data_IF_935329944869
#
_entry.id   IF_935329944869
#
_cell.length_a   1.000
_cell.length_b   1.000
_cell.length_c   1.000
_cell.angle_alpha   90.00
_cell.angle_beta   90.00
_cell.angle_gamma   90.00
#
_symmetry.space_group_name_H-M   'P 1'
#
loop_
_entity.id
_entity.type
_entity.pdbx_description
1 polymer ?
#
# COMPACT_ATOMS: atom_id res chain seq x y z
N UNK A 1 18.63 7.76 -21.04
CA UNK A 1 18.13 8.78 -20.06
C UNK A 1 18.83 9.36 -19.47
N UNK A 2 19.68 9.06 -18.12
CA UNK A 2 19.94 9.52 -17.65
C UNK A 2 21.28 10.39 -18.20
N UNK A 3 22.51 9.82 -18.76
CA UNK A 3 23.48 10.77 -19.54
C UNK A 3 22.48 11.75 -20.19
N UNK A 4 21.12 11.38 -20.90
CA UNK A 4 20.82 12.72 -21.92
C UNK A 4 20.50 14.19 -20.80
N UNK A 5 20.07 13.14 -19.76
CA UNK A 5 19.50 14.20 -18.13
C UNK A 5 20.77 15.28 -18.07
N UNK A 6 21.82 14.69 -17.67
CA UNK A 6 22.71 14.83 -17.04
C UNK A 6 23.87 16.07 -18.17
N UNK A 7 23.46 15.46 -19.61
CA UNK A 7 24.12 16.15 -20.08
C UNK A 7 23.47 17.22 -20.88
N UNK A 8 22.03 17.55 -20.37
CA UNK A 8 21.39 18.50 -21.29
C UNK A 8 20.85 19.59 -20.06
N UNK A 9 21.26 19.15 -18.99
CA UNK A 9 20.83 19.95 -17.36
C UNK A 9 22.53 20.32 -16.74
N UNK A 10 22.77 19.61 -16.74
CA UNK A 10 24.25 19.63 -16.24
C UNK A 10 24.02 19.39 -14.83
N UNK A 11 23.07 18.64 -14.43
CA UNK A 11 23.01 18.20 -12.67
C UNK A 11 22.99 16.70 -12.54
N UNK A 12 23.39 16.14 -11.44
CA UNK A 12 23.20 15.06 -11.46
C UNK A 12 22.08 14.00 -11.52
N UNK A 13 21.95 13.22 -11.99
CA UNK A 13 20.43 12.29 -12.20
C UNK A 13 20.52 11.31 -12.00
N UNK A 14 19.33 11.17 -11.29
CA UNK A 14 19.12 9.48 -10.73
C UNK A 14 17.74 8.66 -11.01
N UNK A 15 17.65 7.80 -11.53
CA UNK A 15 16.67 7.25 -11.87
C UNK A 15 16.08 5.78 -11.15
N UNK A 16 15.45 5.51 -10.61
CA UNK A 16 14.82 3.89 -9.78
C UNK A 16 13.76 3.93 -9.95
N UNK A 17 12.85 3.20 -9.54
CA UNK A 17 11.48 2.91 -9.21
C UNK A 17 11.12 3.96 -8.20
N UNK A 18 9.43 3.75 -8.93
CA UNK A 18 9.06 5.05 -8.43
C UNK A 18 8.60 4.83 -6.54
N UNK A 19 7.77 3.69 -6.73
CA UNK A 19 7.56 3.49 -5.43
C UNK A 19 9.14 3.61 -4.25
N UNK A 20 9.74 3.16 -4.48
CA UNK A 20 11.46 3.16 -4.09
C UNK A 20 11.45 4.81 -3.53
N UNK A 21 11.67 5.59 -4.92
CA UNK A 21 11.87 6.79 -4.50
C UNK A 21 10.37 7.66 -3.48
N UNK A 22 9.39 7.22 -3.92
CA UNK A 22 8.11 7.28 -2.67
C UNK A 22 8.24 7.23 -1.60
N UNK A 23 9.32 5.44 -1.03
CA UNK A 23 9.83 5.38 0.16
C UNK A 23 10.64 6.33 0.66
N UNK A 24 11.85 6.32 -0.20
CA UNK A 24 12.76 6.85 0.03
C UNK A 24 12.56 8.43 0.26
N UNK A 25 11.71 9.25 -0.08
CA UNK A 25 11.17 10.61 0.21
C UNK A 25 10.52 10.97 1.39
N UNK A 26 9.70 9.78 1.90
CA UNK A 26 8.75 9.61 3.28
C UNK A 26 10.15 9.53 4.16
N UNK A 27 10.69 8.63 3.77
CA UNK A 27 12.00 8.28 5.10
C UNK A 27 13.43 9.41 5.25
N UNK A 28 13.52 10.29 4.09
CA UNK A 28 14.55 11.23 4.89
C UNK A 28 13.97 12.60 4.90
N UNK A 29 12.71 12.71 4.63
CA UNK A 29 12.29 14.00 4.25
C UNK A 29 10.83 14.76 4.46
N UNK A 30 10.06 13.22 4.87
CA UNK A 30 8.42 12.63 4.92
C UNK A 30 8.15 12.98 6.62
N UNK A 31 7.60 11.42 6.20
CA UNK A 31 6.36 10.93 7.43
C UNK A 31 7.57 10.24 8.55
N UNK A 32 8.75 10.08 8.22
CA UNK A 32 9.24 9.07 8.93
C UNK A 32 10.16 10.46 9.98
N UNK A 33 11.03 11.06 9.56
CA UNK A 33 11.27 12.28 10.40
C UNK A 33 10.38 13.32 11.31
N UNK A 34 8.94 13.37 10.60
CA UNK A 34 8.03 14.14 11.24
C UNK A 34 7.64 13.37 12.11
N UNK A 35 7.28 11.95 12.36
CA UNK A 35 6.85 10.64 13.32
C UNK A 35 7.62 11.04 14.10
N UNK A 36 8.96 10.84 14.03
CA UNK A 36 10.08 10.63 15.01
C UNK A 36 9.72 12.49 15.88
N UNK A 37 9.88 13.56 15.49
CA UNK A 37 10.00 14.88 15.90
C UNK A 37 9.26 14.79 16.76
N UNK A 38 7.52 14.49 16.56
CA UNK A 38 6.33 14.16 17.39
C UNK A 38 6.47 13.30 18.31
N UNK A 39 7.43 12.29 18.03
CA UNK A 39 7.51 11.57 19.48
C UNK A 39 8.61 12.06 20.65
N UNK A 40 9.24 12.82 20.12
CA UNK A 40 10.32 13.62 20.63
C UNK A 40 9.39 14.58 21.81
N UNK A 41 8.98 15.78 21.02
CA UNK A 41 8.17 16.85 21.50
C UNK A 41 6.80 15.83 22.27
N UNK A 42 6.61 14.58 22.34
CA UNK A 42 5.80 13.67 23.33
C UNK A 42 6.59 13.41 24.43
N UNK A 43 7.75 13.35 24.52
CA UNK A 43 9.11 12.87 25.87
C UNK A 43 9.12 11.39 25.42
N UNK A 44 8.61 10.93 24.31
CA UNK A 44 8.78 9.26 24.09
C UNK A 44 10.40 9.24 23.86
N UNK A 45 10.82 8.01 24.25
CA UNK A 45 12.39 7.11 23.98
C UNK A 45 12.14 6.60 22.45
N UNK A 46 11.15 5.81 21.85
CA UNK A 46 10.75 5.19 21.01
C UNK A 46 11.24 6.70 19.57
N UNK A 47 11.97 5.69 18.44
CA UNK A 47 12.76 6.22 17.56
C UNK A 47 12.17 5.34 16.22
N UNK A 48 11.86 5.61 15.15
CA UNK A 48 11.62 4.56 13.93
C UNK A 48 12.97 4.83 12.82
N UNK A 49 13.01 3.67 12.64
CA UNK A 49 14.39 3.99 11.68
C UNK A 49 14.03 3.43 10.12
N UNK A 50 12.86 2.84 10.25
CA UNK A 50 12.65 1.69 8.93
C UNK A 50 11.39 2.13 8.32
N UNK A 51 11.06 2.40 7.40
CA UNK A 51 9.89 2.78 6.44
C UNK A 51 9.61 1.68 5.68
N UNK A 52 8.34 1.70 5.72
CA UNK A 52 7.57 0.71 3.89
C UNK A 52 6.90 1.71 3.40
N UNK A 53 7.36 2.30 2.30
CA UNK A 53 6.40 2.93 1.51
C UNK A 53 5.43 2.03 0.37
N UNK A 54 3.94 2.64 0.59
CA UNK A 54 3.42 1.77 -0.44
C UNK A 54 2.95 2.77 -1.25
N UNK A 55 2.29 2.52 -2.79
CA UNK A 55 1.90 3.33 -3.65
C UNK A 55 0.72 2.69 -4.27
N UNK A 56 -0.42 3.30 -4.32
CA UNK A 56 -1.39 2.52 -4.30
C UNK A 56 -2.29 3.16 -5.88
N UNK A 57 -1.91 2.42 -6.79
CA UNK A 57 -2.36 3.21 -8.51
C UNK A 57 -2.52 2.09 -9.11
N UNK A 58 -1.98 2.47 -10.36
CA UNK A 58 -1.92 1.24 -11.09
C UNK A 58 -1.08 -0.20 -10.93
N UNK A 59 -0.45 0.10 -10.14
CA UNK A 59 0.02 -1.29 -9.33
C UNK A 59 0.24 -1.07 -7.67
N UNK A 60 1.09 -1.98 -7.39
CA UNK A 60 1.24 -2.04 -5.73
C UNK A 60 2.29 -1.95 -5.77
N UNK A 61 2.90 -0.84 -5.72
CA UNK A 61 3.82 -0.27 -5.72
C UNK A 61 4.49 -0.23 -4.55
N UNK A 62 5.67 -1.11 -3.91
CA UNK A 62 6.04 -0.37 -2.65
C UNK A 62 8.13 -0.16 -2.76
N UNK A 63 8.30 0.92 -1.73
CA UNK A 63 9.68 0.36 -1.77
C UNK A 63 9.74 0.13 0.13
N UNK A 64 11.09 -0.10 0.09
CA UNK A 64 11.78 -0.49 1.91
C UNK A 64 12.96 0.47 2.06
N UNK A 65 13.05 1.46 3.24
CA UNK A 65 14.05 2.40 4.06
C UNK A 65 14.55 1.68 5.51
N UNK A 66 15.48 0.88 5.52
CA UNK A 66 16.21 1.04 6.95
C UNK A 66 17.49 1.30 6.92
N UNK A 67 17.36 2.60 8.10
CA UNK A 67 18.71 2.88 8.64
C UNK A 67 18.67 4.42 7.81
N UNK A 68 17.90 4.99 6.64
CA UNK A 68 17.91 5.71 6.03
C UNK A 68 18.58 5.27 4.66
N UNK A 69 18.68 3.99 4.45
CA UNK A 69 19.07 3.47 3.26
C UNK A 69 17.89 2.39 2.46
N UNK A 70 17.88 2.81 1.27
CA UNK A 70 16.99 2.17 -0.03
C UNK A 70 17.19 0.66 0.21
N UNK A 71 16.26 -0.22 0.55
CA UNK A 71 16.66 -1.66 0.51
C UNK A 71 16.14 -2.54 -0.57
N UNK A 72 17.32 -2.43 -1.18
CA UNK A 72 16.66 -3.14 -3.28
C UNK A 72 16.72 -4.73 -3.41
N UNK A 73 17.61 -5.00 -2.48
CA UNK A 73 18.30 -6.44 -2.79
C UNK A 73 19.36 -6.42 -3.75
N UNK A 74 19.47 -7.89 -3.73
CA UNK A 74 20.79 -8.46 -4.77
C UNK A 74 20.33 -8.22 -5.78
N UNK A 75 19.10 -8.51 -6.26
CA UNK A 75 18.10 -8.37 -7.73
C UNK A 75 17.16 -7.52 -7.62
N UNK A 76 17.28 -6.25 -7.18
CA UNK A 76 15.81 -5.26 -7.24
C UNK A 76 14.56 -5.93 -7.21
N UNK A 77 14.53 -7.10 -6.62
CA UNK A 77 13.25 -7.32 -6.45
C UNK A 77 12.71 -7.42 -4.90
N UNK A 78 12.82 -6.34 -4.30
CA UNK A 78 11.95 -6.57 -2.67
C UNK A 78 10.60 -5.60 -3.08
N UNK A 79 10.14 -6.23 -3.68
CA UNK A 79 8.56 -6.12 -4.12
C UNK A 79 7.56 -7.11 -3.02
N UNK A 80 6.52 -6.40 -2.52
CA UNK A 80 5.68 -6.88 -2.08
C UNK A 80 4.17 -7.10 -3.35
N UNK A 81 4.13 -6.53 -4.42
CA UNK A 81 3.13 -6.94 -5.23
C UNK A 81 3.37 -8.69 -5.76
N UNK A 82 4.93 -9.60 -5.77
CA UNK A 82 5.30 -10.53 -5.72
C UNK A 82 4.56 -11.32 -4.61
N UNK A 83 3.71 -11.10 -3.63
CA UNK A 83 3.38 -12.10 -2.59
C UNK A 83 2.26 -12.77 -3.36
N UNK A 84 1.96 -14.07 -2.65
CA UNK A 84 0.58 -14.32 -2.98
C UNK A 84 -0.78 -13.92 -2.65
N UNK A 85 -1.43 -13.56 -3.58
CA UNK A 85 -3.19 -13.08 -2.70
C UNK A 85 -3.42 -14.11 -1.96
N UNK A 86 -3.96 -13.24 -0.82
CA UNK A 86 -4.89 -13.85 0.31
C UNK A 86 -5.70 -15.47 0.00
N UNK A 87 -6.43 -15.52 -0.84
CA UNK A 87 -7.52 -16.24 -1.10
C UNK A 87 -7.20 -16.50 -2.45
N UNK A 88 -6.71 -16.29 -3.34
CA UNK A 88 -6.46 -17.14 -4.68
C UNK A 88 -4.82 -16.91 -4.63
N UNK A 89 -4.77 -18.34 -4.53
CA UNK A 89 -3.16 -18.46 -4.24
C UNK A 89 -2.22 -18.77 -5.49
N UNK A 90 -2.74 -18.79 -6.69
CA UNK A 90 -2.69 -19.01 -7.91
C UNK A 90 -2.19 -17.24 -8.46
N UNK A 91 -2.21 -16.24 -7.96
CA UNK A 91 -2.08 -15.12 -8.83
C UNK A 91 -1.57 -13.79 -7.41
N UNK A 92 -0.54 -13.06 -7.45
CA UNK A 92 -0.23 -12.20 -7.33
C UNK A 92 -1.09 -11.31 -6.14
N UNK A 93 -0.58 -10.44 -5.27
CA UNK A 93 -1.19 -9.61 -4.67
C UNK A 93 -1.87 -8.05 -5.53
N UNK A 94 -1.34 -8.03 -6.37
CA UNK A 94 -1.45 -7.09 -6.75
C UNK A 94 -2.83 -6.87 -7.98
N UNK A 95 -3.13 -7.88 -7.76
CA UNK A 95 -4.52 -8.37 -8.98
C UNK A 95 -5.58 -7.98 -7.85
N UNK A 96 -5.37 -8.33 -6.15
CA UNK A 96 -6.38 -7.24 -5.36
C UNK A 96 -6.29 -5.74 -4.78
N UNK A 97 -4.74 -5.36 -5.52
CA UNK A 97 -4.47 -3.83 -4.71
C UNK A 97 -4.34 -2.97 -5.75
N UNK A 98 -5.04 -2.46 -6.76
CA UNK A 98 -4.60 -1.98 -8.36
C UNK A 98 -5.71 -0.98 -8.30
N UNK A 99 -5.62 -0.08 -9.57
CA UNK A 99 -7.14 0.48 -10.17
C UNK A 99 -7.57 -0.77 -10.90
N UNK A 100 -7.14 -1.65 -11.40
CA UNK A 100 -7.89 -3.05 -11.92
C UNK A 100 -8.66 -3.89 -10.77
N UNK A 101 -8.37 -3.72 -9.42
CA UNK A 101 -8.76 -4.83 -8.39
C UNK A 101 -10.10 -3.97 -8.47
N UNK A 102 -10.46 -2.24 -8.00
CA UNK A 102 -10.95 -1.75 -7.62
C UNK A 102 -12.58 -1.71 -8.46
N UNK A 103 -11.88 -1.49 -9.93
CA UNK A 103 -12.75 -1.43 -11.36
C UNK A 103 -13.37 -3.22 -11.29
N UNK A 104 -12.72 -4.27 -11.55
CA UNK A 104 -13.38 -5.36 -11.52
C UNK A 104 -14.20 -5.70 -9.65
N UNK A 105 -13.66 -5.63 -8.76
CA UNK A 105 -14.45 -5.81 -7.70
C UNK A 105 -15.47 -4.88 -7.64
N UNK A 106 -15.92 -3.56 -7.87
CA UNK A 106 -16.87 -2.94 -8.27
C UNK A 106 -18.05 -3.28 -9.14
N UNK A 107 -17.60 -3.85 -10.66
CA UNK A 107 -18.36 -4.54 -11.60
C UNK A 107 -18.83 -5.62 -10.51
N UNK A 108 -17.90 -6.82 -10.23
CA UNK A 108 -18.73 -8.03 -9.68
C UNK A 108 -20.18 -7.60 -8.43
N UNK A 109 -19.59 -6.81 -7.90
CA UNK A 109 -20.51 -6.18 -6.69
C UNK A 109 -21.65 -5.59 -6.78
N UNK A 110 -21.67 -4.89 -8.08
CA UNK A 110 -22.92 -4.14 -8.57
C UNK A 110 -23.61 -5.51 -9.64
N UNK A 111 -22.94 -6.42 -10.02
CA UNK A 111 -23.34 -7.49 -10.75
C UNK A 111 -23.62 -6.93 -12.23
N UNK A 112 -22.65 -5.99 -12.63
CA UNK A 112 -22.76 -5.32 -13.96
C UNK A 112 -21.40 -5.87 -14.60
N UNK A 113 -21.84 -6.01 -15.86
CA UNK A 113 -20.46 -6.46 -17.12
C UNK A 113 -19.76 -5.22 -17.36
N UNK A 114 -19.25 -4.30 -16.55
CA UNK A 114 -18.83 -3.11 -16.81
C UNK A 114 -17.92 -2.56 -15.98
N UNK A 115 -16.27 -2.65 -16.85
CA UNK A 115 -14.98 -2.29 -15.86
C UNK A 115 -14.67 -1.16 -16.11
N UNK A 116 -15.11 -0.31 -17.04
CA UNK A 116 -14.94 0.87 -17.81
C UNK A 116 -14.75 2.35 -16.39
N UNK A 117 -15.44 2.32 -15.41
CA UNK A 117 -15.43 3.15 -14.53
C UNK A 117 -14.16 3.47 -13.89
N UNK A 118 -13.53 4.25 -13.49
CA UNK A 118 -12.63 4.63 -12.93
C UNK A 118 -12.63 4.68 -11.59
N UNK A 119 -11.70 4.86 -11.10
CA UNK A 119 -11.65 4.18 -9.20
C UNK A 119 -11.95 5.79 -8.39
N UNK A 120 -12.13 6.80 -9.47
CA UNK A 120 -12.38 7.96 -9.04
C UNK A 120 -14.13 8.36 -9.09
N UNK A 121 -14.64 7.57 -10.35
CA UNK A 121 -16.54 7.69 -10.07
C UNK A 121 -16.74 6.23 -9.64
N UNK A 122 -16.05 5.65 -8.99
CA UNK A 122 -16.44 4.78 -8.06
C UNK A 122 -16.65 5.53 -6.64
N UNK A 123 -15.50 5.61 -6.32
CA UNK A 123 -15.51 7.05 -5.09
C UNK A 123 -16.86 7.44 -5.28
N UNK A 124 -16.67 8.58 -6.32
CA UNK A 124 -18.44 9.05 -6.32
C UNK A 124 -19.03 8.25 -6.05
N UNK A 125 -19.60 7.19 -6.26
CA UNK A 125 -20.92 6.19 -6.16
C UNK A 125 -20.97 5.96 -4.60
N UNK A 126 -19.68 6.05 -3.94
CA UNK A 126 -19.66 5.78 -3.33
C UNK A 126 -20.17 6.47 -1.83
N UNK A 127 -20.16 8.06 -2.39
CA UNK A 127 -20.08 8.56 -1.56
C UNK A 127 -21.88 8.72 -2.08
N UNK A 128 -22.47 8.71 -3.01
CA UNK A 128 -23.67 9.02 -3.45
C UNK A 128 -23.56 10.25 -4.38
N UNK A 129 -22.66 10.40 -4.73
CA UNK A 129 -22.31 11.31 -5.62
C UNK A 129 -22.57 11.56 -7.01
N UNK A 130 -22.88 9.97 -7.56
CA UNK A 130 -22.69 9.50 -8.61
C UNK A 130 -23.83 8.29 -8.86
N UNK A 131 -24.85 8.24 -9.64
CA UNK A 131 -25.90 7.10 -10.24
C UNK A 131 -24.90 6.17 -10.33
N UNK A 132 -25.11 4.81 -9.11
CA UNK A 132 -24.63 3.90 -8.96
C UNK A 132 -25.18 2.72 -7.79
N UNK A 133 -24.71 1.87 -7.61
CA UNK A 133 -24.55 1.09 -6.65
C UNK A 133 -23.36 1.38 -5.64
N UNK A 134 -23.66 2.05 -4.79
CA UNK A 134 -22.85 3.14 -3.40
C UNK A 134 -22.82 1.67 -2.66
N UNK A 135 -23.37 0.53 -2.65
CA UNK A 135 -22.93 -0.18 -1.72
C UNK A 135 -21.80 -1.77 -1.97
N UNK A 136 -22.03 -1.70 -3.33
CA UNK A 136 -20.76 -2.29 -4.12
C UNK A 136 -19.71 -1.62 -3.53
N UNK A 137 -19.53 -0.35 -4.36
CA UNK A 137 -18.31 0.39 -4.09
C UNK A 137 -18.48 0.63 -3.00
N UNK A 138 -18.43 0.37 -2.33
CA UNK A 138 -17.92 0.60 -0.64
C UNK A 138 -17.03 -0.58 -0.32
N UNK A 139 -18.03 -1.95 -0.79
CA UNK A 139 -17.68 -3.43 -0.85
C UNK A 139 -16.00 -3.61 -1.78
N UNK A 140 -16.22 -2.84 -2.46
CA UNK A 140 -14.83 -2.66 -3.77
C UNK A 140 -13.46 -2.56 -2.93
N UNK A 141 -13.61 -1.06 -2.45
CA UNK A 141 -12.79 -0.64 -1.35
C UNK A 141 -12.06 -0.84 -0.18
N UNK A 142 -13.42 -1.58 0.30
CA UNK A 142 -13.24 -2.69 1.47
C UNK A 142 -12.51 -3.85 1.55
N UNK A 143 -13.01 -4.60 0.43
CA UNK A 143 -11.98 -5.64 -0.08
C UNK A 143 -10.73 -5.23 -0.46
N UNK A 144 -10.31 -4.18 -0.99
CA UNK A 144 -9.22 -3.93 -1.48
C UNK A 144 -8.20 -3.42 -0.68
N UNK A 145 -8.74 -2.89 0.71
CA UNK A 145 -8.21 -2.56 2.00
C UNK A 145 -8.10 -4.24 2.63
N UNK A 146 -8.40 -5.00 2.59
CA UNK A 146 -8.31 -6.18 3.64
C UNK A 146 -7.04 -7.03 2.37
N UNK A 147 -7.13 -6.77 1.21
CA UNK A 147 -5.61 -7.80 0.69
C UNK A 147 -5.11 -6.96 0.72
N UNK A 148 -4.82 -5.66 0.65
CA UNK A 148 -3.72 -5.04 1.52
C UNK A 148 -2.91 -5.15 2.71
N UNK A 149 -4.15 -4.88 3.56
CA UNK A 149 -3.64 -5.38 4.91
C UNK A 149 -3.02 -6.85 5.07
N UNK A 150 -3.01 -8.01 4.61
CA UNK A 150 -3.03 -9.49 4.71
C UNK A 150 -1.34 -9.27 4.08
N UNK A 151 -0.64 -8.29 3.54
CA UNK A 151 0.27 -8.58 2.41
C UNK A 151 1.28 -7.36 3.32
N UNK A 152 0.41 -6.40 3.82
CA UNK A 152 1.30 -5.08 4.51
C UNK A 152 2.06 -5.98 5.69
N UNK A 153 1.20 -6.62 6.35
CA UNK A 153 0.84 -7.56 7.86
C UNK A 153 2.38 -8.18 7.50
N UNK A 154 2.45 -8.94 6.53
CA UNK A 154 3.39 -9.75 5.88
C UNK A 154 5.18 -9.39 6.26
N UNK A 155 4.99 -7.88 5.59
CA UNK A 155 5.61 -7.24 5.16
C UNK A 155 6.51 -6.20 6.40
N UNK A 156 5.30 -5.57 7.33
CA UNK A 156 5.55 -5.48 8.56
C UNK A 156 6.24 -6.35 9.45
N UNK A 157 5.92 -7.66 9.51
CA UNK A 157 6.76 -8.56 10.36
C UNK A 157 7.80 -9.02 10.02
N UNK A 158 8.85 -8.90 8.59
CA UNK A 158 9.78 -8.74 8.48
C UNK A 158 10.50 -7.59 8.45
N UNK A 159 10.16 -6.56 8.38
CA UNK A 159 10.76 -5.29 8.38
C UNK A 159 10.92 -4.09 9.39
N UNK A 160 9.52 -4.41 10.09
CA UNK A 160 9.48 -3.86 11.83
C UNK A 160 9.74 -2.25 11.75
N UNK A 161 8.91 -1.55 10.70
CA UNK A 161 8.87 -0.25 10.11
C UNK A 161 7.69 0.42 10.58
N UNK A 162 7.61 1.92 10.17
CA UNK A 162 6.37 2.66 10.04
C UNK A 162 6.48 1.85 8.38
N UNK A 163 4.83 2.32 8.44
CA UNK A 163 3.74 2.22 6.94
C UNK A 163 3.43 3.55 6.41
N UNK A 164 4.24 4.02 5.51
CA UNK A 164 3.53 5.10 4.97
C UNK A 164 3.11 4.52 2.83
N UNK A 165 1.56 5.36 3.10
CA UNK A 165 0.76 5.01 1.92
C UNK A 165 0.30 6.49 1.19
N UNK A 166 0.64 5.95 -0.28
CA UNK A 166 0.47 7.01 -1.25
C UNK A 166 0.37 6.70 -2.23
N UNK A 167 -0.39 7.35 -3.21
CA UNK A 167 -1.02 6.76 -4.45
C UNK A 167 -2.67 8.05 -4.58
N UNK A 168 -3.09 7.63 -5.94
CA UNK A 168 -4.56 7.85 -6.11
C UNK A 168 -5.25 7.43 -5.33
N UNK A 169 -5.40 6.03 -5.02
CA UNK A 169 -6.54 5.53 -4.43
C UNK A 169 -6.80 5.95 -2.94
N UNK A 170 -5.70 6.71 -2.48
CA UNK A 170 -5.77 6.98 -1.01
C UNK A 170 -6.45 7.72 -0.40
N UNK A 171 -7.39 8.72 -2.10
CA UNK A 171 -8.62 9.26 -2.26
C UNK A 171 -9.67 8.24 -1.28
N UNK A 172 -10.23 7.00 -1.63
CA UNK A 172 -11.03 6.56 -0.75
C UNK A 172 -10.49 5.76 0.47
N UNK A 173 -9.57 6.61 1.19
CA UNK A 173 -9.08 5.61 2.41
C UNK A 173 -10.08 5.68 3.55
N UNK A 174 -11.27 6.36 3.44
CA UNK A 174 -12.34 5.83 4.64
C UNK A 174 -12.66 4.72 4.17
N UNK A 175 -13.09 4.35 3.29
CA UNK A 175 -13.68 2.81 3.35
C UNK A 175 -12.61 1.63 3.34
N UNK A 176 -11.47 2.04 2.66
CA UNK A 176 -10.10 1.08 2.97
C UNK A 176 -9.53 0.74 4.36
N UNK A 177 -9.50 2.14 4.67
CA UNK A 177 -8.35 1.79 6.35
C UNK A 177 -9.20 1.08 7.10
N UNK A 178 -10.28 0.98 7.40
CA UNK A 178 -11.27 -0.10 8.25
C UNK A 178 -10.67 -1.34 8.39
N UNK A 179 -11.04 -1.79 7.07
CA UNK A 179 -10.73 -3.35 6.69
C UNK A 179 -8.98 -3.75 6.48
N UNK A 180 -8.41 -2.67 6.02
CA UNK A 180 -7.00 -2.93 6.03
C UNK A 180 -7.09 -3.59 7.84
N UNK A 181 -6.71 -2.26 8.46
CA UNK A 181 -6.43 -2.27 10.15
C UNK A 181 -6.98 -3.42 10.72
N UNK A 182 -7.97 -4.12 10.08
CA UNK A 182 -8.87 -4.82 10.82
C UNK A 182 -8.22 -5.62 10.60
N UNK A 183 -7.53 -5.83 9.09
CA UNK A 183 -6.65 -7.67 8.55
C UNK A 183 -5.10 -7.42 9.24
N UNK A 184 -4.88 -6.50 9.40
CA UNK A 184 -3.41 -6.42 9.97
C UNK A 184 -3.49 -6.41 11.56
N UNK A 185 -4.37 -6.24 12.26
CA UNK A 185 -4.98 -6.66 13.33
C UNK A 185 -5.57 -7.84 13.73
N UNK A 186 -5.64 -8.85 12.83
CA UNK A 186 -6.26 -10.25 12.80
C UNK A 186 -5.60 -11.28 13.40
N UNK A 187 -6.00 -12.20 13.70
CA UNK A 187 -5.84 -13.46 15.45
C UNK A 187 -5.62 -14.72 14.24
N UNK A 188 -4.29 -14.80 14.48
CA UNK A 188 -3.57 -16.33 14.07
C UNK A 188 -3.71 -17.14 15.40
N UNK A 189 -4.02 -18.39 14.72
CA UNK A 189 -4.45 -19.32 15.84
C UNK A 189 -3.78 -20.82 15.70
N UNK A 190 -2.72 -20.86 17.06
CA UNK A 190 -1.90 -22.48 16.44
C UNK A 190 -2.73 -23.39 16.63
N UNK A 191 -2.57 -24.00 15.36
CA UNK A 191 -3.60 -24.95 15.37
C UNK A 191 -3.50 -26.61 16.39
N UNK A 192 -2.53 -26.51 17.38
CA UNK A 192 -1.99 -27.50 17.88
C UNK A 192 -2.25 -27.11 19.34
N UNK A 193 -2.61 -25.95 20.13
CA UNK A 193 -2.47 -25.15 21.04
C UNK A 193 -3.17 -24.31 21.58
N UNK A 194 -3.94 -23.86 20.72
CA UNK A 194 -5.40 -23.03 20.77
C UNK A 194 -4.72 -21.92 21.37
N UNK A 195 -3.23 -21.37 20.75
CA UNK A 195 -2.63 -19.96 21.02
C UNK A 195 -2.81 -19.43 19.57
N UNK A 196 -2.77 -17.67 20.92
CA UNK A 196 -3.37 -16.22 19.83
C UNK A 196 -2.36 -15.96 19.56
N UNK A 197 -1.89 -15.74 17.99
CA UNK A 197 -1.01 -14.64 18.15
C UNK A 197 -2.03 -13.22 17.62
N UNK A 198 -1.44 -12.04 17.96
CA UNK A 198 -1.95 -10.89 17.51
C UNK A 198 -0.81 -9.83 17.09
N UNK A 199 -1.11 -9.34 16.09
CA UNK A 199 -0.50 -8.64 14.84
C UNK A 199 -0.43 -7.22 15.49
#
# INVERSE_FOLDING_TARGET
>A
LKDFLEERFGIPTFINNDGDLYAYGEALAGALPEINARLEAAGSAKRFRNLIGYTWGTGFGVGIVSDNRLHIGDNSCVETFCLRHKDLPDINVEEGVSIRAVKRLYAEYAGVDDDTLDPKAIFEIAEGERPGDADAARRAFARFGEVAGDAMATAVTLIDGLIGIGGGITAARKYIMPALLKEMRGQLHYKLNGGVRIW
#
